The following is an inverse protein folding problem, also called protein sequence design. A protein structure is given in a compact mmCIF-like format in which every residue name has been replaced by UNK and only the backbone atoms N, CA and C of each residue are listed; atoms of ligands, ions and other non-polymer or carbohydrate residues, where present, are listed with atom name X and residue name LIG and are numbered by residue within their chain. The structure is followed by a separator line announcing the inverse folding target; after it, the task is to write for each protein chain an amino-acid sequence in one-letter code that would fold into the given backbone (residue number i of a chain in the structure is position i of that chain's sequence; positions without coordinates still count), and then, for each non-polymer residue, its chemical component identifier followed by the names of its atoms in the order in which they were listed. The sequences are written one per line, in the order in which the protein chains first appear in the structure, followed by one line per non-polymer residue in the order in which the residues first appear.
data_IF_668206196056
#
_entry.id   IF_668206196056
#
_cell.length_a   1.000
_cell.length_b   1.000
_cell.length_c   1.000
_cell.angle_alpha   90.00
_cell.angle_beta   90.00
_cell.angle_gamma   90.00
#
_symmetry.space_group_name_H-M   'P 1'
#
loop_
_entity.id
_entity.type
_entity.pdbx_description
1 polymer ?
#
# COMPACT_ATOMS: atom_id res chain seq x y z
N UNK A 1 -7.33 25.15 15.53
CA UNK A 1 -7.61 23.81 15.17
C UNK A 1 -6.40 23.50 15.22
N UNK A 2 -6.10 21.92 15.11
CA UNK A 2 -4.59 21.56 14.84
C UNK A 2 -5.16 20.64 13.81
N UNK A 3 -3.95 20.96 12.28
CA UNK A 3 -4.41 20.60 11.25
C UNK A 3 -4.03 19.07 10.77
N UNK A 4 -4.70 18.12 11.82
CA UNK A 4 -4.32 16.64 11.42
C UNK A 4 -5.56 16.16 10.43
N UNK A 5 -3.99 15.18 9.53
CA UNK A 5 -5.18 14.91 8.33
C UNK A 5 -4.81 13.21 8.87
N UNK A 6 -5.55 11.89 8.55
CA UNK A 6 -5.63 10.74 8.74
C UNK A 6 -5.44 10.14 6.79
N UNK A 7 -4.07 9.98 6.31
CA UNK A 7 -4.10 9.06 4.80
C UNK A 7 -4.22 7.54 5.27
N UNK A 8 -5.44 7.45 5.04
CA UNK A 8 -5.94 5.92 4.80
C UNK A 8 -5.65 5.04 3.65
N UNK A 9 -5.01 4.10 3.70
CA UNK A 9 -5.05 2.70 2.68
C UNK A 9 -6.11 2.29 1.98
N UNK A 10 -7.07 3.08 1.90
CA UNK A 10 -8.25 2.28 1.39
C UNK A 10 -9.47 2.32 2.44
N UNK A 11 -10.93 2.36 1.71
CA UNK A 11 -12.38 3.06 2.15
C UNK A 11 -12.76 1.83 3.52
N UNK A 12 -11.94 0.54 3.63
CA UNK A 12 -12.30 -0.25 4.30
C UNK A 12 -12.06 -0.15 5.93
N UNK A 13 -10.62 0.43 5.55
CA UNK A 13 -10.19 0.84 7.15
C UNK A 13 -10.77 2.84 7.23
N UNK A 14 -10.90 3.39 6.24
CA UNK A 14 -12.21 4.65 6.41
C UNK A 14 -13.33 4.30 7.10
N UNK A 15 -14.03 3.49 6.60
CA UNK A 15 -15.13 3.12 7.55
C UNK A 15 -14.90 2.35 8.94
N UNK A 16 -13.69 1.55 9.42
CA UNK A 16 -13.40 1.35 10.94
C UNK A 16 -12.99 2.39 11.63
N UNK A 17 -13.11 3.39 10.44
CA UNK A 17 -11.96 4.70 11.57
C UNK A 17 -13.33 5.50 12.09
N UNK A 18 -14.54 5.96 11.28
CA UNK A 18 -15.49 6.53 11.57
C UNK A 18 -16.31 5.81 13.30
N UNK A 19 -16.08 4.47 13.12
CA UNK A 19 -16.78 4.05 14.84
C UNK A 19 -15.79 4.58 15.94
N UNK A 20 -14.49 5.10 15.87
CA UNK A 20 -13.71 5.65 16.80
C UNK A 20 -14.01 7.00 17.26
N UNK A 21 -13.09 7.67 18.06
CA UNK A 21 -13.44 8.97 18.28
C UNK A 21 -12.30 9.53 18.00
N UNK A 22 -11.45 9.36 17.36
CA UNK A 22 -10.20 10.28 16.10
C UNK A 22 -10.74 11.36 15.44
N UNK A 23 -10.42 12.30 16.04
CA UNK A 23 -10.60 13.60 15.21
C UNK A 23 -9.42 14.16 13.98
N UNK A 24 -9.88 14.55 12.80
CA UNK A 24 -9.11 15.07 12.27
C UNK A 24 -9.64 14.97 10.37
N UNK A 25 -9.25 14.86 9.73
CA UNK A 25 -9.45 15.10 8.16
C UNK A 25 -9.18 14.05 8.06
N UNK A 26 -9.84 12.80 6.91
CA UNK A 26 -9.62 12.11 6.30
C UNK A 26 -9.40 11.85 4.79
N UNK A 27 -7.97 11.84 4.43
CA UNK A 27 -7.49 11.32 3.16
C UNK A 27 -7.58 10.15 2.66
N UNK A 28 -8.10 9.38 1.14
CA UNK A 28 -8.09 7.54 1.33
C UNK A 28 -7.22 8.13 0.35
N UNK A 29 -6.40 6.84 0.04
CA UNK A 29 -5.48 6.25 -0.52
C UNK A 29 -6.24 5.03 -1.61
N UNK A 30 -7.00 5.50 -2.66
CA UNK A 30 -7.42 4.65 -3.12
C UNK A 30 -6.74 4.31 -4.82
N UNK A 31 -5.31 3.79 -4.29
CA UNK A 31 -5.16 3.13 -5.80
C UNK A 31 -4.28 1.52 -5.19
N UNK A 32 -3.60 0.96 -6.29
CA UNK A 32 -3.64 -0.13 -6.02
C UNK A 32 -1.78 -0.62 -6.71
N UNK A 33 -0.59 0.59 -6.53
CA UNK A 33 0.03 0.70 -7.07
C UNK A 33 1.31 -0.40 -7.35
N UNK A 34 0.80 -1.49 -6.47
CA UNK A 34 1.42 -3.15 -6.91
C UNK A 34 1.55 -3.71 -8.40
N UNK A 35 0.25 -2.80 -8.68
CA UNK A 35 -0.41 -3.45 -9.78
C UNK A 35 -0.47 -2.42 -11.40
N UNK A 36 0.05 -2.74 -12.07
CA UNK A 36 -0.06 -1.91 -13.38
C UNK A 36 1.17 -1.25 -13.97
N UNK A 37 1.52 -0.45 -14.73
CA UNK A 37 2.65 0.54 -14.70
C UNK A 37 2.67 1.70 -14.12
N UNK A 38 3.61 2.05 -13.44
CA UNK A 38 3.68 3.14 -12.60
C UNK A 38 4.67 4.34 -13.16
N UNK A 39 5.39 3.96 -14.33
CA UNK A 39 6.70 4.38 -14.76
C UNK A 39 6.26 6.13 -15.77
N UNK A 40 6.20 6.79 -15.22
CA UNK A 40 5.94 8.39 -15.60
C UNK A 40 7.18 9.06 -15.53
N UNK A 41 7.07 10.35 -16.26
CA UNK A 41 7.78 11.59 -16.28
C UNK A 41 7.81 13.17 -15.23
N UNK A 42 6.42 12.69 -15.55
CA UNK A 42 5.47 13.66 -14.35
C UNK A 42 4.06 13.63 -13.38
N UNK A 43 3.64 13.98 -12.80
CA UNK A 43 2.87 13.84 -11.97
C UNK A 43 1.32 13.60 -12.74
N UNK A 44 1.25 14.59 -13.85
CA UNK A 44 0.31 14.57 -14.75
C UNK A 44 -0.51 13.49 -15.82
N UNK A 45 1.35 12.78 -15.70
CA UNK A 45 1.66 11.83 -17.11
C UNK A 45 1.01 10.21 -16.47
N UNK A 46 1.57 10.43 -14.96
CA UNK A 46 1.24 9.24 -14.33
C UNK A 46 -0.34 9.20 -13.86
N UNK A 47 -1.05 10.12 -13.60
CA UNK A 47 -2.09 10.54 -13.38
C UNK A 47 -3.26 10.05 -14.62
N UNK A 48 -2.90 10.35 -16.02
CA UNK A 48 -3.01 9.55 -17.57
C UNK A 48 -2.80 7.75 -17.39
N UNK A 49 -1.55 7.67 -17.33
CA UNK A 49 -1.17 6.21 -17.58
C UNK A 49 -1.80 5.05 -16.18
N UNK A 50 -2.11 6.04 -14.85
CA UNK A 50 -3.08 4.81 -14.39
C UNK A 50 -4.22 5.05 -14.36
N UNK A 51 -5.43 6.04 -14.60
CA UNK A 51 -6.57 6.26 -15.65
C UNK A 51 -6.69 4.92 -16.45
N UNK A 52 -5.58 4.72 -17.29
CA UNK A 52 -5.81 4.15 -18.56
C UNK A 52 -5.72 2.51 -18.06
N UNK A 53 -4.81 2.17 -17.06
CA UNK A 53 -4.85 0.87 -16.22
C UNK A 53 -6.04 0.87 -15.84
N UNK A 54 -6.38 1.43 -14.77
CA UNK A 54 -7.74 0.65 -14.23
C UNK A 54 -9.06 1.41 -14.90
N UNK A 55 -9.07 2.01 -16.18
CA UNK A 55 -10.20 1.53 -17.12
C UNK A 55 -10.18 0.56 -17.60
N UNK A 56 -8.71 -0.33 -18.18
CA UNK A 56 -8.75 -0.94 -19.31
C UNK A 56 -9.21 -2.48 -17.91
N UNK A 57 -8.51 -2.28 -17.00
CA UNK A 57 -8.43 -3.80 -15.67
C UNK A 57 -9.50 -3.96 -15.05
N UNK A 58 -10.28 -2.60 -14.79
CA UNK A 58 -11.11 -2.89 -13.60
C UNK A 58 -12.89 -2.04 -14.39
N UNK A 59 -12.36 -1.96 -15.57
CA UNK A 59 -13.81 -1.71 -16.33
C UNK A 59 -14.65 0.05 -15.45
N UNK A 60 -13.49 0.95 -14.91
CA UNK A 60 -13.86 1.80 -14.43
C UNK A 60 -13.99 3.12 -15.37
N UNK A 61 -14.67 4.09 -15.66
CA UNK A 61 -13.86 5.35 -16.63
C UNK A 61 -13.09 5.95 -15.87
N UNK A 62 -12.75 7.08 -17.30
CA UNK A 62 -11.38 7.71 -16.81
C UNK A 62 -11.65 8.92 -15.57
N UNK A 63 -13.02 9.23 -15.90
CA UNK A 63 -13.85 10.32 -14.81
C UNK A 63 -13.82 10.00 -13.62
N UNK A 64 -14.30 8.96 -13.66
CA UNK A 64 -14.71 8.23 -12.19
C UNK A 64 -13.44 8.20 -11.01
N UNK A 65 -12.11 7.73 -12.06
CA UNK A 65 -11.02 7.38 -11.70
C UNK A 65 -10.25 9.13 -10.73
N UNK A 66 -10.45 9.98 -11.74
CA UNK A 66 -9.87 11.43 -11.79
C UNK A 66 -11.05 11.86 -10.51
N UNK A 67 -12.27 11.39 -10.08
CA UNK A 67 -13.09 12.09 -9.46
C UNK A 67 -12.88 11.72 -8.08
N UNK A 68 -12.51 9.71 -7.89
CA UNK A 68 -12.31 9.50 -7.13
C UNK A 68 -10.98 8.96 -6.40
N UNK A 69 -10.12 8.72 -7.31
CA UNK A 69 -8.95 8.90 -7.05
C UNK A 69 -8.05 9.87 -6.66
N UNK A 70 -7.90 10.29 -8.05
CA UNK A 70 -6.89 11.51 -8.22
C UNK A 70 -7.60 12.89 -7.24
N UNK A 71 -8.49 12.96 -6.90
CA UNK A 71 -9.14 14.25 -5.96
C UNK A 71 -8.38 13.74 -4.79
N UNK A 72 -8.73 12.82 -4.09
CA UNK A 72 -7.92 12.48 -2.97
C UNK A 72 -6.44 12.91 -3.13
N UNK A 73 -5.74 12.43 -3.97
CA UNK A 73 -4.57 13.02 -3.92
C UNK A 73 -3.98 14.31 -3.81
N UNK A 74 -5.13 14.92 -4.92
CA UNK A 74 -4.85 16.37 -4.80
C UNK A 74 -5.23 16.83 -3.19
N UNK A 75 -5.64 16.43 -2.63
CA UNK A 75 -6.14 16.87 -0.96
C UNK A 75 -4.36 16.93 -0.30
N UNK A 76 -3.71 15.82 -0.73
CA UNK A 76 -2.35 15.63 0.14
C UNK A 76 -1.98 16.58 -0.25
N UNK A 77 -1.41 17.55 -1.79
CA UNK A 77 -0.69 18.46 -2.30
C UNK A 77 -1.15 19.84 -2.09
N UNK A 78 -2.76 19.85 -1.48
CA UNK A 78 -3.10 21.00 -0.89
C UNK A 78 -3.22 21.55 0.71
N UNK A 79 -2.27 20.44 1.09
CA UNK A 79 -2.09 20.10 2.80
C UNK A 79 -1.53 21.80 3.02
N UNK A 80 -1.86 22.58 4.22
CA UNK A 80 -1.59 23.60 4.96
C UNK A 80 -0.22 23.60 5.68
N UNK A 81 0.44 24.24 5.72
CA UNK A 81 1.40 24.26 6.15
C UNK A 81 1.35 23.96 8.18
N UNK A 82 2.23 23.29 8.97
CA UNK A 82 1.89 22.46 10.04
C UNK A 82 0.89 21.94 10.23
N UNK A 83 0.97 21.16 9.04
CA UNK A 83 0.33 20.17 9.24
C UNK A 83 1.02 18.91 9.63
N UNK A 84 -0.66 17.91 10.90
CA UNK A 84 0.16 17.08 11.16
C UNK A 84 -0.84 15.80 10.16
N UNK A 85 0.20 14.85 9.71
CA UNK A 85 -0.05 14.12 8.90
C UNK A 85 0.15 12.61 9.63
N UNK A 86 -0.92 11.39 9.65
CA UNK A 86 -0.82 10.22 10.21
C UNK A 86 -0.96 9.39 9.05
N UNK A 87 -0.13 8.26 8.90
CA UNK A 87 -0.15 7.27 7.80
C UNK A 87 -0.49 6.33 8.06
N UNK A 88 -1.67 5.55 7.54
CA UNK A 88 -2.23 4.53 8.13
C UNK A 88 -2.10 3.24 7.28
N UNK A 89 -0.99 2.74 7.31
CA UNK A 89 -0.26 1.40 6.29
C UNK A 89 0.55 0.24 6.87
N UNK A 90 0.26 -0.74 6.65
CA UNK A 90 0.64 -1.70 6.86
C UNK A 90 1.77 -2.40 6.48
N UNK A 91 2.75 -3.46 7.12
CA UNK A 91 3.74 -4.16 6.25
C UNK A 91 4.12 -4.40 5.37
N UNK A 92 2.60 -4.95 4.35
CA UNK A 92 2.96 -5.98 3.05
C UNK A 92 3.32 -4.84 2.30
N UNK A 93 3.88 -5.29 0.93
CA UNK A 93 4.02 -4.79 -0.38
C UNK A 93 2.98 -3.64 -0.98
N UNK A 94 1.61 -4.20 -0.60
CA UNK A 94 0.60 -2.93 -1.44
C UNK A 94 0.46 -2.11 -0.68
N UNK A 95 0.16 -2.38 0.87
CA UNK A 95 0.70 -0.13 1.47
C UNK A 95 1.60 -0.28 1.46
N UNK A 96 3.21 -0.92 1.45
CA UNK A 96 4.34 -0.17 1.53
C UNK A 96 4.62 0.87 0.12
N UNK A 97 4.10 -0.05 -1.13
CA UNK A 97 3.97 0.70 -2.14
C UNK A 97 3.34 2.11 -2.19
N UNK A 98 2.31 2.11 -1.97
CA UNK A 98 0.85 3.36 -1.63
C UNK A 98 1.74 4.17 -0.75
N UNK A 99 2.19 3.99 0.26
CA UNK A 99 2.90 4.71 1.21
C UNK A 99 4.19 5.38 0.69
N UNK A 100 4.98 4.53 -0.28
CA UNK A 100 6.31 5.63 -0.62
C UNK A 100 5.63 6.70 -1.89
N UNK A 101 4.21 6.35 -2.31
CA UNK A 101 4.09 7.14 -3.23
C UNK A 101 3.61 8.16 -2.49
N UNK A 102 3.02 8.30 -1.66
CA UNK A 102 2.47 9.31 -0.83
C UNK A 102 3.14 10.10 0.21
N UNK A 103 4.71 9.43 0.47
CA UNK A 103 5.60 10.20 1.33
C UNK A 103 6.44 11.15 0.22
N UNK A 104 6.48 10.58 -0.95
CA UNK A 104 6.85 11.28 -2.31
C UNK A 104 6.10 12.77 -2.70
N UNK A 105 4.69 12.53 -2.48
CA UNK A 105 3.94 14.05 -2.88
C UNK A 105 4.04 14.72 -1.43
N UNK A 106 3.68 14.03 -0.06
CA UNK A 106 4.22 15.15 0.73
C UNK A 106 5.20 15.56 1.35
N UNK A 107 6.26 15.33 0.02
CA UNK A 107 7.70 15.60 0.30
C UNK A 107 7.79 17.27 -0.65
N UNK A 108 7.17 17.82 -1.61
CA UNK A 108 7.19 18.85 -1.83
C UNK A 108 6.63 19.86 -0.74
N UNK A 109 5.72 19.61 0.37
CA UNK A 109 5.31 20.28 1.12
C UNK A 109 6.86 20.77 2.33
N UNK A 110 6.06 21.84 3.12
CA UNK A 110 7.05 22.51 4.04
C UNK A 110 6.31 22.29 4.70
N UNK A 111 7.08 22.54 6.19
CA UNK A 111 7.19 22.44 7.60
C UNK A 111 5.51 21.40 8.25
N UNK A 112 5.72 20.58 7.66
CA UNK A 112 4.98 19.46 7.93
C UNK A 112 5.05 18.56 9.46
N UNK A 113 4.44 17.60 9.93
CA UNK A 113 4.92 16.41 10.53
C UNK A 113 4.33 15.25 10.51
N UNK A 114 5.33 13.92 9.79
CA UNK A 114 4.36 12.69 9.59
C UNK A 114 4.49 12.03 10.70
N UNK A 115 3.61 10.77 10.48
CA UNK A 115 3.76 9.52 11.92
C UNK A 115 3.21 8.61 10.52
N UNK A 116 3.44 7.45 11.10
CA UNK A 116 3.44 6.10 10.85
C UNK A 116 2.24 5.73 11.98
N UNK A 117 1.19 4.91 11.26
CA UNK A 117 0.32 4.41 12.27
C UNK A 117 0.09 2.92 12.21
N UNK A 118 0.95 2.16 13.02
CA UNK A 118 0.40 0.64 12.56
C UNK A 118 -0.70 -0.02 13.21
N UNK A 119 -0.88 -1.10 12.96
CA UNK A 119 -1.73 -2.09 13.59
C UNK A 119 -1.30 -2.63 14.65
N UNK A 120 -1.97 -2.78 15.62
CA UNK A 120 -2.19 -3.69 17.01
C UNK A 120 -2.52 -4.93 16.41
N UNK A 121 -1.02 -5.94 16.20
CA UNK A 121 -1.31 -7.49 16.06
C UNK A 121 -0.80 -8.09 16.74
N UNK A 122 -1.81 -8.78 18.06
CA UNK A 122 -1.57 -10.02 18.86
C UNK A 122 -0.27 -10.89 18.04
N UNK A 123 0.31 -11.25 19.39
CA UNK A 123 1.50 -12.37 18.99
C UNK A 123 1.47 -13.56 18.14
N UNK A 124 0.12 -14.27 18.79
CA UNK A 124 -0.34 -15.52 17.71
C UNK A 124 -1.50 -15.32 16.82
N UNK A 125 -1.53 -13.71 16.58
CA UNK A 125 -1.96 -13.85 15.08
C UNK A 125 -1.22 -13.80 14.15
N UNK A 126 -1.74 -13.71 12.64
CA UNK A 126 -0.81 -13.38 11.23
C UNK A 126 -0.81 -11.81 11.31
N UNK A 127 0.25 -11.68 11.30
CA UNK A 127 0.85 -10.06 11.09
C UNK A 127 0.83 -9.19 9.69
N UNK A 128 0.20 -10.53 8.89
CA UNK A 128 -0.13 -9.75 7.24
C UNK A 128 -1.77 -9.05 7.31
N UNK A 129 -2.46 -9.73 8.00
CA UNK A 129 -4.03 -9.14 8.48
C UNK A 129 -4.11 -7.87 8.93
N UNK A 130 -2.82 -7.62 9.27
CA UNK A 130 -3.01 -5.68 10.06
C UNK A 130 -4.64 -5.22 10.14
N UNK A 131 -5.05 -4.22 9.80
CA UNK A 131 -6.17 -3.66 10.12
C UNK A 131 -7.56 -4.17 10.09
N UNK A 132 -7.08 -5.25 9.46
CA UNK A 132 -8.41 -6.46 9.18
C UNK A 132 -8.46 -7.33 10.72
N UNK A 133 -7.88 -7.09 11.38
CA UNK A 133 -8.43 -7.26 12.53
C UNK A 133 -8.60 -6.31 13.80
N UNK A 134 -8.26 -5.49 13.67
CA UNK A 134 -8.47 -4.19 14.50
C UNK A 134 -9.81 -3.53 14.62
N UNK A 135 -10.55 -3.62 15.90
CA UNK A 135 -11.70 -2.61 16.28
C UNK A 135 -11.55 -1.69 16.36
N UNK A 136 -12.35 -0.39 16.90
CA UNK A 136 -12.26 0.90 17.28
C UNK A 136 -11.29 1.18 18.23
N UNK A 137 -11.37 0.74 19.84
CA UNK A 137 -10.38 0.59 20.68
C UNK A 137 -9.10 0.18 19.85
N UNK A 138 -8.86 -0.74 18.73
CA UNK A 138 -7.37 -1.08 18.71
C UNK A 138 -6.52 0.05 17.74
N UNK A 139 -7.68 0.94 16.83
CA UNK A 139 -7.25 1.62 15.98
C UNK A 139 -6.84 2.88 17.21
N UNK A 140 -7.67 3.39 17.88
CA UNK A 140 -7.47 4.50 18.97
C UNK A 140 -6.01 4.16 20.01
N UNK A 141 -5.56 2.90 20.26
CA UNK A 141 -4.36 2.97 20.54
C UNK A 141 -3.17 3.17 19.55
N UNK A 142 -3.62 2.10 18.46
CA UNK A 142 -2.66 2.57 17.26
C UNK A 142 -2.41 4.21 16.89
N UNK A 143 -2.96 4.82 17.40
CA UNK A 143 -3.12 6.27 17.18
C UNK A 143 -2.55 6.92 18.03
N UNK A 144 -2.25 6.24 19.42
CA UNK A 144 -1.76 7.03 20.59
C UNK A 144 0.03 6.36 20.09
N UNK A 145 -0.50 5.56 19.45
CA UNK A 145 1.34 4.54 19.33
C UNK A 145 2.00 4.81 18.44
N UNK A 146 1.69 5.60 17.53
CA UNK A 146 2.07 6.39 16.11
C UNK A 146 3.64 6.67 16.52
N UNK A 147 4.16 6.59 15.21
CA UNK A 147 5.74 6.78 15.19
C UNK A 147 5.75 7.87 14.62
N UNK A 148 6.82 8.79 14.71
CA UNK A 148 7.32 10.18 13.68
C UNK A 148 7.96 9.56 12.92
N UNK A 149 8.19 10.05 11.24
CA UNK A 149 9.14 9.62 10.34
C UNK A 149 10.56 10.81 10.26
N UNK A 150 11.19 10.61 10.64
CA UNK A 150 12.44 11.34 10.98
C UNK A 150 12.22 12.17 9.03
N UNK A 151 13.53 12.84 8.74
CA UNK A 151 13.62 12.89 7.58
C UNK A 151 14.38 12.48 6.91
N UNK A 152 15.23 11.41 7.21
CA UNK A 152 15.83 10.20 6.68
C UNK A 152 14.48 8.98 6.77
N UNK A 153 13.88 9.35 7.16
CA UNK A 153 12.72 8.03 6.90
C UNK A 153 12.14 8.30 5.83
N UNK A 154 11.43 9.80 5.57
CA UNK A 154 11.05 10.47 4.62
C UNK A 154 11.89 10.29 3.15
N UNK A 155 12.90 10.85 3.04
CA UNK A 155 14.11 10.42 2.16
C UNK A 155 14.34 8.82 1.95
N UNK A 156 14.18 8.00 2.83
CA UNK A 156 13.97 6.79 2.49
C UNK A 156 12.72 5.98 1.76
N UNK A 157 11.71 7.03 1.99
CA UNK A 157 10.66 6.64 1.07
C UNK A 157 10.26 7.10 -0.34
N UNK A 158 10.73 8.05 -0.37
CA UNK A 158 11.04 8.85 -2.02
C UNK A 158 11.72 7.95 -2.53
N UNK A 159 13.21 7.92 -1.99
CA UNK A 159 14.08 7.07 -2.54
C UNK A 159 13.43 5.42 -2.97
N UNK A 160 12.75 4.91 -2.60
CA UNK A 160 11.74 3.54 -2.51
C UNK A 160 10.89 3.96 -3.67
N UNK A 161 10.09 5.20 -3.99
CA UNK A 161 9.23 5.11 -4.77
C UNK A 161 10.11 5.84 -6.02
N UNK A 162 10.74 6.37 -5.89
CA UNK A 162 11.71 6.39 -7.39
C UNK A 162 12.44 5.29 -8.09
N UNK A 163 12.81 4.63 -7.14
CA UNK A 163 13.49 2.95 -7.31
C UNK A 163 12.40 2.04 -8.16
N UNK A 164 11.52 1.89 -7.42
CA UNK A 164 9.97 1.18 -7.72
C UNK A 164 9.31 1.82 -8.82
N UNK A 165 8.97 3.10 -9.16
CA UNK A 165 8.45 3.90 -10.18
C UNK A 165 9.53 3.39 -11.25
N UNK A 166 10.75 3.31 -11.27
CA UNK A 166 11.88 3.09 -12.81
C UNK A 166 12.19 1.63 -12.76
N UNK A 167 11.25 0.73 -11.50
CA UNK A 167 12.06 -0.67 -11.80
C UNK A 167 12.95 -1.03 -11.42
N UNK A 168 13.36 -0.36 -11.05
CA UNK A 168 15.35 -0.62 -10.65
C UNK A 168 15.24 -1.68 -9.37
N UNK A 169 15.01 -2.88 -9.44
CA UNK A 169 15.57 -3.91 -8.47
C UNK A 169 16.61 -3.71 -7.45
N UNK A 170 18.03 -3.57 -8.15
CA UNK A 170 19.34 -3.72 -7.93
C UNK A 170 18.88 -2.25 -6.45
N UNK A 171 18.67 -1.05 -6.62
CA UNK A 171 18.60 0.10 -6.26
C UNK A 171 17.43 -0.42 -5.11
N UNK A 172 16.50 -0.88 -4.99
CA UNK A 172 15.76 -1.71 -3.75
C UNK A 172 16.24 -2.38 -2.99
N UNK A 173 16.81 -3.17 -3.47
CA UNK A 173 17.27 -3.83 -2.49
C UNK A 173 18.39 -3.98 -1.99
N UNK A 174 19.37 -2.52 -2.61
CA UNK A 174 20.19 -1.82 -1.77
C UNK A 174 19.20 -0.71 -0.41
N UNK A 175 18.58 -0.26 -1.11
CA UNK A 175 17.65 1.03 -0.30
C UNK A 175 17.06 -0.17 1.23
N UNK A 176 16.88 -1.43 1.00
CA UNK A 176 16.02 -2.44 1.87
C UNK A 176 16.85 -2.48 2.92
N UNK A 177 18.37 -2.69 2.87
CA UNK A 177 19.17 -3.01 4.23
C UNK A 177 19.71 -1.78 5.05
N UNK A 178 18.64 -0.30 4.54
CA UNK A 178 18.74 0.77 5.37
C UNK A 178 18.01 0.44 6.35
N UNK A 179 18.16 0.55 7.97
CA UNK A 179 17.55 0.73 9.08
C UNK A 179 16.35 1.90 9.14
N UNK A 180 15.32 2.06 9.72
CA UNK A 180 14.11 2.82 9.82
C UNK A 180 13.34 1.99 11.20
N UNK A 181 12.99 2.90 11.94
CA UNK A 181 12.11 2.93 12.39
C UNK A 181 11.10 2.64 12.00
N UNK A 182 10.34 3.53 10.75
CA UNK A 182 9.21 3.58 10.13
C UNK A 182 9.30 2.49 8.87
N UNK A 183 10.19 1.76 8.66
CA UNK A 183 9.81 0.75 7.53
C UNK A 183 10.67 -0.65 8.46
N UNK A 184 9.44 -1.10 9.05
CA UNK A 184 9.40 -2.77 9.30
C UNK A 184 9.68 -3.41 8.37
N UNK A 185 10.16 -4.68 8.05
CA UNK A 185 9.72 -5.27 7.12
C UNK A 185 10.59 -5.25 6.04
N UNK A 186 11.03 -4.20 5.23
CA UNK A 186 11.07 -3.86 4.42
C UNK A 186 11.89 -4.58 3.27
N UNK A 187 13.38 -5.44 4.41
CA UNK A 187 14.15 -6.21 3.68
C UNK A 187 13.48 -7.33 3.23
N UNK A 188 12.33 -7.77 4.49
CA UNK A 188 11.33 -9.18 3.86
C UNK A 188 10.35 -8.94 2.76
N UNK A 189 9.76 -7.78 2.56
CA UNK A 189 9.56 -7.47 1.44
C UNK A 189 9.46 -7.27 0.23
N UNK A 190 11.08 -6.47 0.27
CA UNK A 190 11.64 -6.14 -0.95
C UNK A 190 12.33 -7.61 -1.41
N UNK A 191 12.68 -8.47 -0.88
CA UNK A 191 13.00 -9.82 -0.76
C UNK A 191 11.69 -10.50 -2.00
N UNK A 192 10.92 -10.27 -0.75
CA UNK A 192 9.93 -11.24 -1.35
C UNK A 192 9.15 -11.08 -3.04
N UNK A 193 9.27 -9.61 -3.10
CA UNK A 193 8.65 -8.82 -4.35
C UNK A 193 10.19 -9.30 -5.38
N UNK A 194 11.38 -9.32 -5.53
CA UNK A 194 12.14 -9.48 -5.74
C UNK A 194 11.91 -10.95 -6.64
N UNK A 195 11.36 -12.27 -5.57
CA UNK A 195 11.18 -13.43 -5.93
C UNK A 195 9.87 -13.73 -6.69
N UNK A 196 9.43 -12.73 -6.83
CA UNK A 196 7.96 -12.42 -7.85
C UNK A 196 7.83 -13.02 -9.21
N UNK A 197 9.33 -12.47 -9.91
CA UNK A 197 9.66 -13.24 -11.17
C UNK A 197 10.94 -13.68 -11.29
N UNK A 198 11.36 -14.80 -11.08
CA UNK A 198 12.62 -15.55 -10.54
C UNK A 198 13.17 -15.59 -11.97
N UNK A 199 15.02 -14.99 -12.54
CA UNK A 199 15.09 -14.89 -14.05
C UNK A 199 14.71 -15.88 -14.61
N UNK A 200 14.42 -15.75 -15.63
CA UNK A 200 13.89 -16.91 -17.09
C UNK A 200 12.64 -17.67 -16.94
N UNK A 201 12.14 -16.94 -15.76
CA UNK A 201 10.47 -17.54 -15.82
C UNK A 201 9.46 -16.61 -16.56
N UNK A 202 8.50 -17.26 -17.59
CA UNK A 202 7.36 -16.16 -18.10
C UNK A 202 6.32 -16.56 -17.13
N UNK A 203 6.21 -17.11 -16.01
CA UNK A 203 5.24 -17.51 -15.64
C UNK A 203 5.47 -16.97 -13.95
N UNK A 204 4.56 -16.11 -13.24
CA UNK A 204 4.63 -15.97 -11.59
C UNK A 204 4.80 -16.81 -10.60
N UNK A 205 5.43 -16.78 -9.68
CA UNK A 205 5.18 -18.28 -8.40
C UNK A 205 3.90 -17.82 -7.95
N UNK A 206 3.04 -17.08 -7.91
CA UNK A 206 1.90 -16.71 -7.56
C UNK A 206 1.25 -17.35 -8.42
N UNK A 207 0.95 -17.52 -9.70
CA UNK A 207 0.52 -18.22 -10.64
C UNK A 207 0.70 -19.89 -10.45
N UNK A 208 1.76 -19.77 -10.42
CA UNK A 208 1.82 -21.40 -10.30
C UNK A 208 1.59 -21.99 -9.00
N UNK A 209 1.49 -21.45 -7.68
CA UNK A 209 0.91 -21.92 -6.69
C UNK A 209 -0.48 -21.81 -7.00
N UNK A 210 -1.33 -20.48 -6.94
CA UNK A 210 -2.56 -20.91 -7.65
C UNK A 210 -3.20 -22.21 -8.46
N UNK A 211 -2.32 -22.31 -9.18
CA UNK A 211 -2.93 -23.89 -10.30
C UNK A 211 -2.47 -24.57 -9.53
N UNK A 212 -1.38 -24.53 -8.72
CA UNK A 212 -1.00 -26.24 -8.11
C UNK A 212 -2.04 -26.41 -6.68
N UNK A 213 -2.86 -25.31 -6.58
CA UNK A 213 -4.23 -25.19 -5.54
C UNK A 213 -5.01 -26.33 -6.33
N UNK A 214 -5.24 -25.40 -7.27
CA UNK A 214 -6.36 -25.73 -8.35
C UNK A 214 -6.01 -27.02 -8.56
N UNK A 215 -5.43 -27.73 -9.17
CA UNK A 215 -4.83 -29.30 -9.70
C UNK A 215 -4.69 -29.57 -8.50
N UNK A 216 -4.86 -29.47 -7.80
CA UNK A 216 -5.19 -30.84 -6.18
C UNK A 216 -6.00 -30.80 -5.66
N UNK A 217 -7.25 -29.88 -6.10
CA UNK A 217 -8.70 -29.66 -6.35
C UNK A 217 -9.21 -29.22 -5.08
N UNK A 218 -8.78 -27.94 -5.21
CA UNK A 218 -9.31 -26.29 -4.34
C UNK A 218 -9.55 -25.39 -5.29
N UNK A 219 -10.73 -25.83 -6.02
CA UNK A 219 -11.27 -25.23 -6.90
C UNK A 219 -12.23 -24.53 -6.83
N UNK A 220 -12.65 -23.85 -5.36
CA UNK A 220 -13.29 -22.45 -5.51
C UNK A 220 -12.47 -21.29 -5.23
N UNK A 221 -13.11 -20.30 -5.56
CA UNK A 221 -12.28 -18.97 -5.15
C UNK A 221 -11.97 -18.68 -3.75
N UNK A 222 -13.16 -18.61 -3.28
CA UNK A 222 -12.69 -18.26 -1.93
C UNK A 222 -11.54 -19.04 -0.75
N UNK A 223 -11.98 -20.51 -0.89
CA UNK A 223 -10.40 -21.32 -0.46
C UNK A 223 -9.14 -20.63 -1.08
N UNK A 224 -9.09 -20.93 -2.33
CA UNK A 224 -8.03 -20.36 -3.00
C UNK A 224 -7.26 -19.23 -2.82
N UNK A 225 -8.05 -18.26 -2.23
CA UNK A 225 -8.39 -16.64 -2.00
C UNK A 225 -7.39 -17.13 -0.52
N UNK A 226 -7.91 -17.51 0.24
CA UNK A 226 -8.08 -18.31 1.79
C UNK A 226 -6.28 -18.28 2.07
N UNK A 227 -5.74 -19.91 1.01
CA UNK A 227 -4.99 -20.15 1.29
C UNK A 227 -3.66 -19.20 0.77
N UNK A 228 -4.19 -18.40 -0.57
CA UNK A 228 -3.50 -17.68 -1.23
C UNK A 228 -2.29 -16.61 0.12
N UNK A 229 -3.99 -15.86 0.69
CA UNK A 229 -3.46 -15.03 1.70
C UNK A 229 -2.27 -15.59 3.08
N UNK A 230 -2.44 -16.85 3.46
CA UNK A 230 -2.06 -17.57 3.90
C UNK A 230 -0.76 -17.42 3.97
N UNK A 231 -0.20 -17.86 2.83
CA UNK A 231 1.50 -18.06 2.24
C UNK A 231 1.63 -17.45 1.89
N UNK A 232 1.04 -15.97 1.22
CA UNK A 232 1.43 -15.32 0.74
C UNK A 232 0.90 -13.71 1.16
N UNK A 233 0.40 -13.22 2.47
CA UNK A 233 0.15 -12.28 3.06
C UNK A 233 0.89 -10.91 2.63
N UNK A 234 2.47 -11.28 2.97
CA UNK A 234 3.38 -10.46 2.55
C UNK A 234 3.10 -9.41 1.65
N UNK A 235 2.77 -10.18 0.58
CA UNK A 235 2.34 -9.16 -0.55
C UNK A 235 1.30 -8.45 -0.63
N UNK A 236 0.37 -8.34 0.61
CA UNK A 236 -1.03 -7.51 0.53
C UNK A 236 -2.01 -7.71 -0.54
N UNK A 237 -1.75 -8.32 -1.43
CA UNK A 237 -3.21 -8.74 -2.80
C UNK A 237 -4.27 -8.62 -1.89
N UNK A 238 -5.27 -8.20 -2.46
CA UNK A 238 -6.88 -7.65 -2.27
C UNK A 238 -7.55 -9.12 -3.36
N UNK A 239 -8.78 -9.31 -3.23
CA UNK A 239 -9.56 -10.63 -3.84
C UNK A 239 -9.62 -10.26 -5.15
N UNK A 240 -9.69 -8.93 -5.60
CA UNK A 240 -9.60 -8.83 -7.36
C UNK A 240 -8.54 -9.40 -8.32
N UNK A 241 -7.40 -8.98 -7.32
CA UNK A 241 -5.63 -9.27 -8.00
C UNK A 241 -5.33 -10.68 -7.93
N UNK A 242 -5.90 -11.15 -6.73
CA UNK A 242 -6.47 -12.44 -6.62
C UNK A 242 -7.19 -13.40 -7.59
N UNK A 243 -8.02 -12.56 -7.71
CA UNK A 243 -9.22 -13.28 -8.85
C UNK A 243 -8.77 -13.07 -10.15
N UNK A 244 -7.86 -11.95 -10.44
CA UNK A 244 -7.47 -12.19 -12.01
C UNK A 244 -6.13 -13.27 -12.34
N UNK A 245 -5.27 -13.49 -11.26
CA UNK A 245 -4.38 -14.66 -11.13
C UNK A 245 -4.69 -15.84 -11.65
N UNK A 246 -5.92 -16.34 -10.74
CA UNK A 246 -7.05 -17.00 -10.48
C UNK A 246 -7.47 -17.40 -11.85
N UNK A 247 -8.27 -16.54 -12.52
CA UNK A 247 -9.03 -16.96 -13.56
C UNK A 247 -8.17 -16.99 -15.01
N UNK A 248 -6.61 -16.50 -14.45
CA UNK A 248 -5.87 -16.91 -15.64
C UNK A 248 -4.85 -18.29 -15.86
N UNK A 249 -5.04 -19.26 -15.08
CA UNK A 249 -4.48 -20.59 -14.75
C UNK A 249 -5.57 -21.45 -14.60
#
# INVERSE_FOLDING_TARGET
MENIFHILNGDCLAGQLKETSIDGKVIICREALISGDVKASSLEGFWKLRAGFIAKEYHVDHENYYEKVVSEFQKISDLPGNAEVHLWFEDDLFCQTNMWFCLFLLSDLKNIRIYRVYPRIPINKDHWKGFSLSNAKDLEESLHSKVELEEKDIQLGIHLWNAYQNQDMGRLIQLSEIQSGCFNKLKEVIEAYSNTFPENQTVNNLQVYIKELVDSGITDFNSVFEKFQQDFGIYGYGDLQVKKMYDAV
#
